data_IF_126240615125
#
_entry.id   IF_126240615125
#
_cell.length_a   1.000
_cell.length_b   1.000
_cell.length_c   1.000
_cell.angle_alpha   90.00
_cell.angle_beta   90.00
_cell.angle_gamma   90.00
#
_symmetry.space_group_name_H-M   'P 1'
#
loop_
_entity.id
_entity.type
_entity.pdbx_description
1 polymer ?
#
# COMPACT_ATOMS: atom_id res chain seq x y z
N UNK A 1 -14.65 11.80 -1.40
CA UNK A 1 -13.32 10.94 -2.07
C UNK A 1 -13.70 11.63 -3.65
N UNK A 2 -11.93 11.62 -3.89
CA UNK A 2 -12.08 11.62 -5.29
C UNK A 2 -12.01 9.91 -5.87
N UNK A 3 -12.82 9.78 -6.37
CA UNK A 3 -13.08 8.31 -7.46
C UNK A 3 -11.84 8.08 -8.57
N UNK A 4 -11.10 7.18 -8.59
CA UNK A 4 -9.86 7.13 -9.04
C UNK A 4 -10.74 5.91 -10.80
N UNK A 5 -11.64 6.62 -11.97
CA UNK A 5 -12.28 6.00 -12.68
C UNK A 5 -11.34 5.21 -14.20
N UNK A 6 -11.53 3.96 -14.19
CA UNK A 6 -10.77 3.25 -15.13
C UNK A 6 -11.44 3.14 -16.41
N UNK A 7 -11.24 3.42 -17.95
CA UNK A 7 -11.37 4.82 -18.42
C UNK A 7 -12.66 5.17 -18.68
N UNK A 8 -13.12 6.09 -19.48
CA UNK A 8 -14.13 7.13 -19.79
C UNK A 8 -15.48 6.70 -19.44
N UNK A 9 -15.26 4.43 -19.43
CA UNK A 9 -16.70 4.19 -19.76
C UNK A 9 -16.04 2.69 -18.82
N UNK A 10 -15.49 2.49 -18.16
CA UNK A 10 -15.27 1.48 -16.74
C UNK A 10 -16.04 1.81 -15.64
N UNK A 11 -15.69 0.74 -14.59
CA UNK A 11 -15.75 0.54 -13.02
C UNK A 11 -15.42 1.65 -11.98
N UNK A 12 -15.53 2.83 -11.17
CA UNK A 12 -15.18 2.92 -10.56
C UNK A 12 -13.90 1.63 -9.05
N UNK A 13 -12.96 2.21 -9.51
CA UNK A 13 -12.15 1.67 -8.69
C UNK A 13 -12.99 1.35 -6.48
N UNK A 14 -13.02 -0.03 -6.37
CA UNK A 14 -13.16 -0.15 -4.94
C UNK A 14 -11.78 0.14 -4.16
N UNK A 15 -11.54 0.61 -3.20
CA UNK A 15 -10.40 0.83 -2.46
C UNK A 15 -10.10 -0.60 -1.74
N UNK A 16 -11.44 -1.63 -1.33
CA UNK A 16 -10.92 -2.71 -0.71
C UNK A 16 -10.50 -3.41 -1.18
N UNK A 17 -9.53 -4.42 -0.87
CA UNK A 17 -8.79 -5.42 -1.47
C UNK A 17 -9.70 -6.88 -1.81
N UNK A 18 -9.56 -7.77 -2.23
CA UNK A 18 -10.51 -9.02 -2.97
C UNK A 18 -10.31 -9.67 -1.80
N UNK A 19 -9.92 -9.65 -0.75
CA UNK A 19 -9.19 -11.12 0.19
C UNK A 19 -9.71 -10.61 1.84
N UNK A 20 -9.85 -9.39 2.11
CA UNK A 20 -10.16 -8.44 3.29
C UNK A 20 -10.35 -6.82 3.00
N UNK A 21 -10.97 -6.63 4.16
CA UNK A 21 -11.19 -5.11 4.26
C UNK A 21 -9.60 -3.96 4.76
N UNK A 22 -9.60 -2.98 4.16
CA UNK A 22 -8.50 -1.78 4.68
C UNK A 22 -8.25 -1.72 5.89
N UNK A 23 -9.56 -1.76 6.53
CA UNK A 23 -9.33 -1.80 8.04
C UNK A 23 -8.65 -3.15 8.23
N UNK A 24 -9.16 -4.12 8.23
CA UNK A 24 -8.20 -5.46 8.75
C UNK A 24 -6.72 -5.15 8.59
N UNK A 25 -6.42 -4.97 7.09
CA UNK A 25 -4.78 -4.45 6.23
C UNK A 25 -4.28 -3.51 7.22
N UNK A 26 -5.16 -2.38 7.77
CA UNK A 26 -4.36 -1.30 9.13
C UNK A 26 -4.36 -1.74 10.06
N UNK A 27 -5.26 -2.66 10.80
CA UNK A 27 -4.76 -3.17 11.65
C UNK A 27 -3.76 -4.10 12.13
N UNK A 28 -3.89 -4.87 11.15
CA UNK A 28 -2.38 -5.68 10.82
C UNK A 28 -1.31 -5.11 10.75
N UNK A 29 -0.87 -4.11 9.96
CA UNK A 29 -0.31 -2.87 9.75
C UNK A 29 0.07 -2.27 11.44
N UNK A 30 -0.70 -1.67 11.47
CA UNK A 30 -0.26 -0.93 12.91
C UNK A 30 0.06 -2.07 14.05
N UNK A 31 -0.52 -3.25 14.50
CA UNK A 31 0.68 -4.35 14.84
C UNK A 31 1.98 -4.38 14.65
N UNK A 32 2.64 -4.28 13.40
CA UNK A 32 3.76 -4.25 12.54
C UNK A 32 4.17 -5.76 12.09
N UNK A 33 2.60 -5.80 11.82
CA UNK A 33 2.55 -7.38 11.03
C UNK A 33 2.89 -6.86 9.35
N UNK A 34 3.39 -8.08 8.56
CA UNK A 34 3.28 -7.84 7.11
C UNK A 34 1.95 -8.46 6.19
N UNK A 35 1.62 -7.84 5.83
CA UNK A 35 0.19 -8.15 5.41
C UNK A 35 0.00 -8.05 3.81
N UNK A 36 -0.44 -9.43 3.25
CA UNK A 36 -0.62 -9.51 2.16
C UNK A 36 -1.83 -9.25 1.31
N UNK A 37 -2.20 -8.45 0.49
CA UNK A 37 -3.01 -8.07 -0.66
C UNK A 37 -3.46 -8.58 -1.77
N UNK A 38 -4.54 -8.61 -2.32
CA UNK A 38 -5.03 -8.82 -3.65
C UNK A 38 -5.52 -7.35 -4.16
N UNK A 39 -5.57 -6.63 -5.49
CA UNK A 39 -6.06 -5.59 -5.55
C UNK A 39 -6.65 -6.03 -7.32
N UNK A 40 -7.96 -5.55 -7.67
CA UNK A 40 -8.61 -5.75 -8.79
C UNK A 40 -9.35 -4.65 -9.27
N UNK A 41 -8.50 -3.65 -10.19
CA UNK A 41 -9.40 -2.33 -10.47
C UNK A 41 -10.42 -2.64 -11.63
N UNK A 42 -11.18 -3.53 -11.55
CA UNK A 42 -12.34 -3.39 -12.19
C UNK A 42 -11.64 -4.06 -13.82
N UNK A 43 -10.60 -4.11 -14.29
CA UNK A 43 -10.38 -4.23 -15.51
C UNK A 43 -9.75 -5.93 -15.92
N UNK A 44 -10.13 -6.59 -14.46
CA UNK A 44 -9.64 -7.91 -14.39
C UNK A 44 -7.65 -8.79 -14.36
N UNK A 45 -7.02 -7.47 -14.13
CA UNK A 45 -5.77 -7.21 -13.89
C UNK A 45 -5.60 -7.69 -11.93
N UNK A 46 -4.55 -8.19 -11.74
CA UNK A 46 -4.77 -8.19 -10.32
C UNK A 46 -3.39 -8.50 -9.89
N UNK A 47 -3.23 -7.07 -8.75
CA UNK A 47 -2.11 -6.72 -8.22
C UNK A 47 -2.14 -7.53 -6.78
N UNK A 48 -0.52 -8.62 -6.89
CA UNK A 48 -0.57 -9.11 -5.12
C UNK A 48 0.28 -8.48 -4.68
N UNK A 49 -0.11 -7.77 -3.59
CA UNK A 49 1.15 -6.90 -2.50
C UNK A 49 1.61 -7.46 -1.57
N UNK A 50 2.72 -7.48 -1.09
CA UNK A 50 2.76 -7.90 0.67
C UNK A 50 3.24 -6.40 1.15
N UNK A 51 2.52 -5.58 2.18
CA UNK A 51 3.33 -4.39 2.91
C UNK A 51 3.69 -5.16 4.21
N UNK A 52 4.77 -4.42 4.07
CA UNK A 52 5.70 -4.80 5.38
C UNK A 52 5.70 -3.08 6.36
N UNK A 53 5.17 -3.26 7.78
CA UNK A 53 5.46 -1.76 8.03
C UNK A 53 7.10 -1.02 8.24
N UNK A 54 7.55 -0.57 8.26
CA UNK A 54 8.60 0.19 8.75
C UNK A 54 9.03 -0.12 9.72
N UNK A 55 8.32 0.37 10.75
CA UNK A 55 8.56 -0.41 12.04
C UNK A 55 8.42 -1.70 12.41
N UNK A 56 8.71 -2.69 11.40
CA UNK A 56 8.04 -3.99 12.02
C UNK A 56 9.88 -4.40 12.43
N UNK A 57 10.03 -5.32 13.19
CA UNK A 57 11.61 -5.62 13.96
C UNK A 57 11.58 -6.76 12.38
N UNK A 58 11.26 -6.85 11.53
CA UNK A 58 11.67 -7.83 10.23
C UNK A 58 12.61 -6.50 9.77
N UNK A 59 12.51 -5.13 9.77
CA UNK A 59 12.95 -4.27 8.19
C UNK A 59 13.26 -2.79 8.95
N UNK A 60 12.95 -2.72 10.62
CA UNK A 60 13.49 -1.63 11.55
C UNK A 60 14.99 -1.49 11.38
N UNK A 61 15.67 -2.75 11.61
CA UNK A 61 17.19 -2.47 11.82
C UNK A 61 17.86 -2.32 10.63
N UNK A 62 17.43 -2.67 9.64
CA UNK A 62 17.54 -2.58 7.71
C UNK A 62 17.50 -1.26 7.69
N UNK A 63 16.63 -0.03 8.43
CA UNK A 63 16.28 1.00 7.64
C UNK A 63 17.42 1.88 7.54
N UNK A 64 18.59 1.86 8.34
CA UNK A 64 19.83 2.47 7.73
C UNK A 64 20.56 2.41 6.70
N UNK A 65 20.66 1.73 6.42
CA UNK A 65 21.19 0.71 5.00
C UNK A 65 20.57 1.42 3.63
N UNK A 66 19.44 1.71 4.03
CA UNK A 66 18.92 2.14 2.66
C UNK A 66 18.40 3.60 2.83
N UNK A 67 19.04 4.43 3.51
CA UNK A 67 18.87 6.23 3.56
C UNK A 67 17.55 6.39 4.37
N UNK A 68 16.84 5.56 5.31
CA UNK A 68 15.54 6.21 6.25
C UNK A 68 16.62 6.33 7.48
N UNK A 69 15.93 6.85 8.45
CA UNK A 69 16.53 7.26 9.56
C UNK A 69 15.37 6.57 10.40
N UNK A 70 15.55 5.80 11.71
CA UNK A 70 14.87 4.73 12.43
C UNK A 70 14.08 5.46 12.51
N UNK A 71 13.95 6.51 13.54
CA UNK A 71 12.71 7.80 14.11
C UNK A 71 12.09 8.06 12.82
N UNK A 72 12.06 7.91 11.54
CA UNK A 72 10.82 7.79 11.09
C UNK A 72 10.20 6.39 10.24
N UNK A 73 10.69 5.40 10.65
CA UNK A 73 9.83 4.25 10.49
C UNK A 73 8.46 4.19 10.10
N UNK A 74 7.42 4.71 11.18
CA UNK A 74 6.35 4.97 11.07
C UNK A 74 6.00 5.54 9.87
N UNK A 75 6.70 6.46 9.02
CA UNK A 75 6.44 6.96 8.17
C UNK A 75 6.35 6.37 6.77
N UNK A 76 6.73 4.73 6.54
CA UNK A 76 6.95 4.56 5.74
C UNK A 76 6.20 2.93 5.64
N UNK A 77 6.20 2.30 4.70
CA UNK A 77 5.80 0.91 4.02
C UNK A 77 6.69 0.43 3.42
N UNK A 78 7.59 -0.61 3.33
CA UNK A 78 7.61 -1.52 2.18
C UNK A 78 6.82 -2.12 1.96
N UNK A 79 6.65 -1.75 0.07
CA UNK A 79 6.14 -2.51 -0.64
C UNK A 79 6.37 -3.80 -1.39
N UNK A 80 5.99 -4.50 -1.47
CA UNK A 80 6.27 -5.80 -2.07
C UNK A 80 5.36 -5.98 -3.07
N UNK A 81 5.41 -5.74 -4.66
CA UNK A 81 4.69 -6.51 -5.41
C UNK A 81 5.25 -7.51 -5.90
N UNK A 82 4.66 -9.02 -6.19
CA UNK A 82 4.68 -9.90 -6.75
C UNK A 82 4.41 -10.15 -7.81
N UNK A 83 4.96 -10.43 -8.98
CA UNK A 83 4.46 -10.62 -10.54
C UNK A 83 5.51 -11.98 -10.91
N UNK A 84 5.41 -12.90 -12.37
CA UNK A 84 5.99 -13.76 -12.68
C UNK A 84 7.12 -12.73 -13.57
N UNK A 85 7.64 -11.61 -12.69
CA UNK A 85 9.13 -11.19 -13.69
C UNK A 85 10.11 -11.06 -12.19
N UNK A 86 10.06 -11.74 -10.79
CA UNK A 86 10.70 -11.36 -10.04
C UNK A 86 10.35 -10.77 -8.50
N UNK A 87 9.03 -9.56 -9.08
CA UNK A 87 9.09 -8.59 -8.27
C UNK A 87 9.51 -7.41 -8.21
N UNK A 88 8.57 -6.65 -7.91
CA UNK A 88 8.72 -5.40 -7.28
C UNK A 88 9.05 -4.74 -5.67
N UNK A 89 10.03 -4.15 -5.28
CA UNK A 89 9.80 -3.20 -3.97
C UNK A 89 10.33 -1.87 -3.77
N UNK A 90 9.13 -1.27 -3.46
CA UNK A 90 9.68 0.02 -3.31
C UNK A 90 9.30 0.59 -1.31
N UNK A 91 9.61 2.03 -0.88
CA UNK A 91 9.13 2.60 0.15
C UNK A 91 8.09 3.13 -0.27
N UNK A 92 6.63 3.61 0.29
CA UNK A 92 5.69 3.89 0.40
C UNK A 92 6.07 4.70 1.60
N UNK A 93 5.34 5.85 1.64
CA UNK A 93 5.66 7.02 2.61
C UNK A 93 3.60 7.41 2.35
N UNK A 94 2.97 8.30 3.45
CA UNK A 94 1.84 8.55 3.48
C UNK A 94 1.80 9.55 2.77
N UNK A 95 2.63 10.33 1.97
CA UNK A 95 2.24 11.47 0.51
C UNK A 95 2.48 10.70 -0.45
N UNK A 96 2.60 9.38 -1.17
CA UNK A 96 3.10 8.77 -1.93
C UNK A 96 2.43 9.28 -3.21
N UNK A 97 3.55 9.87 -4.32
CA UNK A 97 2.33 10.36 -5.95
C UNK A 97 2.89 8.69 -6.89
N UNK A 98 2.13 8.83 -7.71
CA UNK A 98 2.34 8.28 -8.99
C UNK A 98 4.21 7.80 -9.74
N UNK A 99 4.69 8.97 -9.20
CA UNK A 99 6.44 8.76 -9.54
C UNK A 99 7.05 7.90 -8.48
N UNK A 100 6.76 8.09 -7.32
CA UNK A 100 7.03 7.13 -6.44
C UNK A 100 7.56 5.80 -6.22
N UNK A 101 6.13 5.06 -6.64
CA UNK A 101 5.97 4.07 -6.91
C UNK A 101 6.91 3.01 -7.77
N UNK A 102 7.21 2.19 -7.19
CA UNK A 102 8.87 1.68 -8.00
C UNK A 102 8.91 0.84 -9.26
N UNK A 103 10.30 1.26 -9.55
CA UNK A 103 10.09 1.46 -10.84
C UNK A 103 9.96 -0.26 -12.05
N UNK A 104 9.63 -1.10 -11.31
CA UNK A 104 9.11 -2.51 -11.59
C UNK A 104 7.83 -2.36 -12.51
N UNK A 105 7.06 -1.41 -11.75
CA UNK A 105 5.52 -1.05 -12.39
C UNK A 105 5.54 -0.26 -13.88
N UNK A 106 5.73 -0.47 -14.87
CA UNK A 106 6.24 -0.26 -15.99
C UNK A 106 4.65 0.98 -16.67
N UNK A 107 3.55 0.01 -16.07
CA UNK A 107 2.54 1.33 -16.68
C UNK A 107 1.89 2.26 -15.97
N UNK A 108 1.72 3.39 -16.63
CA UNK A 108 1.60 4.99 -15.73
C UNK A 108 0.04 4.74 -15.02
N UNK A 109 -0.94 3.82 -15.82
CA UNK A 109 -2.43 3.70 -14.77
C UNK A 109 -1.95 2.80 -13.57
N UNK A 110 -0.99 1.82 -14.19
CA UNK A 110 -0.97 1.04 -12.31
C UNK A 110 0.03 1.52 -11.23
N UNK A 111 0.42 2.84 -11.81
CA UNK A 111 1.72 3.61 -10.58
C UNK A 111 0.30 4.59 -10.02
N UNK A 112 -0.48 4.91 -10.68
CA UNK A 112 -1.60 6.07 -10.59
C UNK A 112 -2.59 5.62 -9.43
N UNK A 113 -2.96 3.85 -9.84
CA UNK A 113 -4.09 3.18 -9.04
C UNK A 113 -2.85 2.67 -7.75
N UNK A 114 -1.84 2.26 -7.72
CA UNK A 114 -0.89 2.03 -6.43
C UNK A 114 -1.19 3.31 -5.59
N UNK A 115 -0.42 4.67 -5.99
CA UNK A 115 -0.39 6.04 -5.01
C UNK A 115 -1.69 5.89 -4.44
N UNK A 116 -2.74 6.27 -5.37
CA UNK A 116 -4.41 6.04 -4.66
C UNK A 116 -4.21 5.29 -3.94
N UNK A 117 -4.18 4.09 -3.93
CA UNK A 117 -4.49 2.91 -2.95
C UNK A 117 -3.87 3.18 -1.31
N UNK A 118 -2.42 3.21 -2.18
CA UNK A 118 -1.86 3.41 -1.04
C UNK A 118 -1.88 4.35 0.11
N UNK A 119 -2.74 5.80 -0.47
CA UNK A 119 -3.04 7.26 0.02
C UNK A 119 -4.32 6.78 0.86
N UNK A 120 -5.42 5.98 0.34
CA UNK A 120 -6.61 5.41 0.61
C UNK A 120 -6.36 4.46 1.95
N UNK A 121 -5.20 3.47 2.29
CA UNK A 121 -4.74 2.82 3.02
C UNK A 121 -3.61 3.77 4.15
N UNK A 122 -3.33 4.81 4.06
CA UNK A 122 -2.88 5.52 5.02
C UNK A 122 -3.74 6.42 5.94
N UNK A 123 -4.94 6.74 4.87
CA UNK A 123 -5.85 7.27 5.43
C UNK A 123 -6.35 6.44 6.67
N UNK A 124 -6.62 5.36 6.36
CA UNK A 124 -6.84 4.35 7.59
C UNK A 124 -5.92 4.02 8.41
N UNK A 125 -4.79 3.88 8.19
CA UNK A 125 -3.88 4.02 9.47
C UNK A 125 -3.63 4.95 10.21
N UNK A 126 -3.98 6.34 9.77
CA UNK A 126 -3.69 7.33 10.51
C UNK A 126 -4.98 7.82 11.25
N UNK A 127 -5.64 7.38 11.01
CA UNK A 127 -7.08 7.64 12.04
C UNK A 127 -7.17 6.93 13.31
N UNK A 128 -7.02 7.48 14.75
CA UNK A 128 -6.85 7.33 15.50
C UNK A 128 -8.21 5.89 15.66
N UNK A 129 -7.48 5.06 16.72
CA UNK A 129 -8.32 3.83 16.44
C UNK A 129 -9.88 4.69 17.44
N UNK A 130 -10.87 4.29 16.80
CA UNK A 130 -11.52 4.60 17.24
C UNK A 130 -12.26 3.83 18.57
N UNK A 131 -12.30 4.32 19.92
CA UNK A 131 -12.18 3.67 20.83
C UNK A 131 -13.81 2.53 21.12
N UNK A 132 -13.65 1.65 20.84
CA UNK A 132 -14.62 0.86 20.76
C UNK A 132 -15.16 0.77 22.63
N UNK A 133 -16.11 1.98 22.24
CA UNK A 133 -17.00 1.60 23.02
C UNK A 133 -18.37 0.96 22.18
N UNK A 134 -18.99 0.04 22.34
CA UNK A 134 -20.12 -0.88 23.19
C UNK A 134 -19.48 -2.25 23.49
#
# INVERSE_FOLDING_TARGET
MEELIYPFNGRAMHPEPLDRTLDDVAVGLRAGESVSVVLEPGDATRYNLCLVPCWSPLVYDSLGSVGIPKSRANEYLLVVKFDSSGGSSWFAHSQIEHYDVGGGVQNQWSRELLAWWLRELWKRLTKPAEASHV
#
